data_IF_064912417048
#
_entry.id   IF_064912417048
#
_cell.length_a   1.000
_cell.length_b   1.000
_cell.length_c   1.000
_cell.angle_alpha   90.00
_cell.angle_beta   90.00
_cell.angle_gamma   90.00
#
_symmetry.space_group_name_H-M   'P 1'
#
loop_
_entity.id
_entity.type
_entity.pdbx_description
1 polymer ?
#
# COMPACT_ATOMS: atom_id res chain seq x y z
N UNK A 1 -8.84 9.01 20.52
CA UNK A 1 -8.24 8.60 19.56
C UNK A 1 -7.37 8.10 18.47
N UNK A 2 -7.32 7.16 17.85
CA UNK A 2 -5.92 6.91 16.74
C UNK A 2 -4.77 7.90 16.67
N UNK A 3 -4.08 7.83 17.26
CA UNK A 3 -2.90 8.61 16.46
C UNK A 3 -2.55 7.56 15.67
N UNK A 4 -2.18 8.64 14.57
CA UNK A 4 -1.30 8.16 13.39
C UNK A 4 -0.09 8.47 13.77
N UNK A 5 0.43 7.26 13.59
CA UNK A 5 2.00 7.10 13.89
C UNK A 5 3.10 7.73 12.44
N UNK A 6 2.52 7.12 11.67
CA UNK A 6 3.09 7.38 10.00
C UNK A 6 2.05 7.81 8.94
N UNK A 7 2.14 8.65 8.03
CA UNK A 7 1.76 9.17 6.88
C UNK A 7 2.62 9.17 5.91
N UNK A 8 2.30 8.57 5.02
CA UNK A 8 3.31 8.57 3.99
C UNK A 8 2.43 8.28 2.23
N UNK A 9 3.34 8.28 1.20
CA UNK A 9 2.93 9.00 -0.16
C UNK A 9 3.94 7.38 -0.54
N UNK A 10 3.17 5.93 -0.53
CA UNK A 10 4.33 4.68 -1.31
C UNK A 10 3.49 4.53 -2.17
N UNK A 11 3.94 3.66 -3.50
CA UNK A 11 3.74 2.94 -4.47
C UNK A 11 3.69 1.53 -3.75
N UNK A 12 2.11 1.13 -4.36
CA UNK A 12 1.26 -0.20 -3.85
C UNK A 12 1.30 -1.03 -5.21
N UNK A 13 1.58 -2.15 -4.94
CA UNK A 13 2.06 -3.34 -5.65
C UNK A 13 0.44 -4.15 -5.69
N UNK A 14 -0.37 -4.14 -6.76
CA UNK A 14 -1.50 -4.83 -6.68
C UNK A 14 -1.04 -6.24 -6.41
N UNK A 15 -1.61 -7.12 -5.58
CA UNK A 15 -1.54 -8.65 -5.44
C UNK A 15 -2.13 -9.03 -7.20
N UNK A 16 -0.64 -9.86 -7.38
CA UNK A 16 -1.12 -10.77 -8.70
C UNK A 16 -1.98 -11.42 -8.66
N UNK A 17 -3.13 -12.05 -9.26
CA UNK A 17 -4.16 -13.31 -8.87
C UNK A 17 -3.31 -14.52 -10.09
N UNK A 18 -2.88 -13.70 -10.86
CA UNK A 18 -2.58 -14.63 -12.25
C UNK A 18 -1.41 -14.28 -12.72
N UNK A 19 0.02 -15.25 -12.83
CA UNK A 19 1.20 -15.26 -13.27
C UNK A 19 2.04 -14.23 -14.62
N UNK A 20 0.59 -14.43 -15.29
CA UNK A 20 0.99 -13.90 -16.73
C UNK A 20 0.28 -12.49 -16.44
N UNK A 21 -0.22 -12.17 -15.64
CA UNK A 21 -1.40 -10.76 -15.62
C UNK A 21 -0.19 -9.72 -15.08
N UNK A 22 -0.25 -8.42 -15.94
CA UNK A 22 0.77 -7.48 -15.78
C UNK A 22 0.53 -6.79 -14.18
N UNK A 23 2.23 -6.57 -14.03
CA UNK A 23 1.92 -6.21 -12.68
C UNK A 23 1.76 -4.68 -12.47
N UNK A 24 1.05 -4.71 -11.79
CA UNK A 24 -0.16 -3.18 -11.27
C UNK A 24 0.92 -2.82 -10.63
N UNK A 25 1.07 -1.17 -10.67
CA UNK A 25 1.75 -0.17 -9.74
C UNK A 25 0.76 1.60 -9.16
N UNK A 26 0.29 1.23 -8.08
CA UNK A 26 -0.59 3.10 -8.09
C UNK A 26 -0.24 3.17 -7.09
N UNK A 27 0.15 4.99 -6.68
CA UNK A 27 0.28 5.72 -5.97
C UNK A 27 -0.93 5.93 -4.67
N UNK A 28 -0.32 5.62 -3.47
CA UNK A 28 -1.26 5.73 -2.61
C UNK A 28 -1.02 6.36 -1.35
N UNK A 29 -1.93 7.03 -0.53
CA UNK A 29 -1.27 7.42 0.36
C UNK A 29 -1.85 6.65 1.84
N UNK A 30 -0.68 5.95 2.40
CA UNK A 30 -1.02 5.27 3.40
C UNK A 30 -0.72 6.00 5.08
N UNK A 31 -1.58 5.58 5.78
CA UNK A 31 -1.65 6.28 7.33
C UNK A 31 -1.67 4.26 7.97
N UNK A 32 -0.17 4.92 9.23
CA UNK A 32 -0.65 3.52 10.26
C UNK A 32 -1.19 4.16 11.28
N UNK A 33 -1.45 3.97 12.07
CA UNK A 33 -1.99 3.79 13.10
C UNK A 33 -1.66 2.43 13.85
N UNK A 34 -1.87 2.50 15.63
CA UNK A 34 -1.83 0.93 16.02
C UNK A 34 -2.40 0.15 15.87
N UNK A 35 -3.63 0.17 15.60
CA UNK A 35 -4.17 -1.20 15.33
C UNK A 35 -4.63 -0.98 13.66
N UNK A 36 -4.04 -0.75 12.76
CA UNK A 36 -4.41 -0.87 11.13
C UNK A 36 -3.71 -0.09 10.45
N UNK A 37 -3.37 -0.45 9.57
CA UNK A 37 -2.51 0.60 8.14
C UNK A 37 -4.15 0.66 7.29
N UNK A 38 -3.97 1.73 7.10
CA UNK A 38 -5.22 2.11 6.07
C UNK A 38 -4.53 3.19 4.45
N UNK A 39 -4.79 2.73 3.61
CA UNK A 39 -4.87 3.41 2.19
C UNK A 39 -5.99 4.28 1.45
N UNK A 40 -5.76 5.24 1.05
CA UNK A 40 -6.51 6.40 0.28
C UNK A 40 -5.59 7.13 -1.34
N UNK A 41 -6.96 6.78 -2.39
CA UNK A 41 -6.77 7.76 -3.09
C UNK A 41 -5.53 8.88 -3.03
N UNK A 42 -4.79 8.93 -3.46
CA UNK A 42 -3.87 10.41 -3.79
C UNK A 42 -3.88 10.91 -5.20
N UNK A 43 -5.32 11.83 -5.36
CA UNK A 43 -5.13 12.66 -6.66
C UNK A 43 -4.69 14.52 -6.38
N UNK A 44 -3.56 14.24 -7.02
CA UNK A 44 -2.83 15.89 -7.03
C UNK A 44 -3.81 16.43 -7.51
N UNK A 45 -4.79 16.13 -8.18
CA UNK A 45 -5.63 17.21 -9.15
C UNK A 45 -6.95 17.46 -7.91
N UNK A 46 -7.47 16.43 -7.91
CA UNK A 46 -8.57 16.48 -7.49
C UNK A 46 -8.76 16.08 -5.08
N UNK A 47 -7.92 16.06 -4.39
CA UNK A 47 -8.00 16.05 -3.14
C UNK A 47 -8.13 14.87 -3.08
N UNK A 48 -7.87 14.52 -1.58
CA UNK A 48 -8.21 12.64 -1.31
C UNK A 48 -9.55 12.21 -1.42
N UNK A 49 -9.18 11.25 -2.18
CA UNK A 49 -10.54 10.53 -2.32
C UNK A 49 -10.87 9.91 -1.42
N UNK A 50 -12.29 10.11 -0.47
CA UNK A 50 -12.43 9.27 0.70
C UNK A 50 -12.63 7.83 0.66
N UNK A 51 -12.42 7.20 0.02
CA UNK A 51 -12.32 5.62 0.07
C UNK A 51 -11.59 4.82 0.80
N UNK A 52 -11.54 4.68 1.92
CA UNK A 52 -10.75 3.92 2.49
C UNK A 52 -10.57 2.80 2.05
N UNK A 53 -9.59 1.82 1.41
CA UNK A 53 -9.58 0.23 1.29
C UNK A 53 -8.84 -0.05 2.42
N UNK A 54 -9.06 -1.26 3.76
CA UNK A 54 -9.15 -1.61 4.32
C UNK A 54 -7.71 -2.46 3.92
N UNK A 55 -6.68 -2.50 4.09
CA UNK A 55 -6.16 -3.95 3.74
C UNK A 55 -6.24 -4.83 5.48
N UNK A 56 -6.42 -5.86 5.36
CA UNK A 56 -6.88 -6.65 6.16
C UNK A 56 -5.10 -6.95 7.08
N UNK A 57 -4.98 -6.95 8.52
CA UNK A 57 -3.57 -7.04 9.12
C UNK A 57 -3.06 -7.44 8.40
N UNK A 58 -1.99 -7.51 8.17
CA UNK A 58 -0.57 -8.18 7.54
C UNK A 58 0.40 -8.74 9.09
N UNK A 59 0.14 -10.29 9.10
CA UNK A 59 1.03 -10.62 9.66
C UNK A 59 2.66 -10.38 9.65
N UNK A 60 3.42 -9.72 9.93
CA UNK A 60 4.72 -9.36 10.20
C UNK A 60 5.52 -9.22 8.64
N UNK A 61 5.73 -8.03 8.05
CA UNK A 61 6.38 -8.30 6.94
C UNK A 61 7.89 -8.33 6.91
N UNK A 62 7.74 -9.24 6.30
CA UNK A 62 9.49 -9.30 6.39
C UNK A 62 10.09 -8.16 5.03
N UNK A 63 11.34 -7.93 5.29
CA UNK A 63 12.05 -7.07 4.26
C UNK A 63 11.56 -8.32 3.09
N UNK A 64 11.45 -7.19 1.83
CA UNK A 64 11.13 -7.96 0.79
C UNK A 64 12.72 -7.76 -0.02
N UNK A 65 13.30 -9.32 -0.12
CA UNK A 65 14.71 -9.30 -0.29
C UNK A 65 15.04 -8.70 -2.20
N UNK A 66 15.96 -8.04 -1.78
CA UNK A 66 16.39 -7.45 -3.67
C UNK A 66 16.09 -8.98 -4.60
N UNK A 67 15.37 -8.47 -5.33
CA UNK A 67 15.56 -9.88 -6.68
C UNK A 67 16.96 -10.28 -6.64
N UNK A 68 17.43 -11.31 -6.34
CA UNK A 68 18.57 -11.38 -7.10
C UNK A 68 18.30 -12.21 -8.68
N UNK A 69 18.85 -11.96 -9.64
CA UNK A 69 18.99 -11.97 -10.54
C UNK A 69 19.18 -13.14 -11.20
N UNK A 70 17.86 -13.70 -12.33
CA UNK A 70 18.18 -14.30 -13.78
C UNK A 70 19.53 -15.01 -14.05
N UNK A 71 19.64 -16.43 -13.98
CA UNK A 71 20.23 -17.31 -15.01
C UNK A 71 19.46 -17.76 -14.94
#
# INVERSE_FOLDING_TARGET
MASIILESIFLKRSQQKKKTSPLNFKKRLFLLTESKLSYYEYDFERGVSLQPQVSPAVPCQGVAGQGEGLV
#
